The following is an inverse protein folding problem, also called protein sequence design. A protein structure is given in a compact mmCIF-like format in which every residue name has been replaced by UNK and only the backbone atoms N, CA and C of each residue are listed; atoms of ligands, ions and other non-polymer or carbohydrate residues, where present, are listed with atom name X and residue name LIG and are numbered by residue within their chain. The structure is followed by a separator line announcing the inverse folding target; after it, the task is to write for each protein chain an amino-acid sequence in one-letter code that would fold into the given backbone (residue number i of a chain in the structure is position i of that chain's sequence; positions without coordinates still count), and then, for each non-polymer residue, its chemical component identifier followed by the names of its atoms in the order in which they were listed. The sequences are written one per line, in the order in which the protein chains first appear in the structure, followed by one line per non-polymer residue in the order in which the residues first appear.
data_IF_007209903372
#
_entry.id   IF_007209903372
#
_cell.length_a   1.000
_cell.length_b   1.000
_cell.length_c   1.000
_cell.angle_alpha   90.00
_cell.angle_beta   90.00
_cell.angle_gamma   90.00
#
_symmetry.space_group_name_H-M   'P 1'
#
loop_
_entity.id
_entity.type
_entity.pdbx_description
1 polymer ?
#
# COMPACT_ATOMS: atom_id res chain seq x y z
N UNK A 1 9.47 11.19 -5.32
CA UNK A 1 10.16 9.65 -5.11
C UNK A 1 10.57 9.19 -6.70
N UNK A 2 11.95 8.77 -7.32
CA UNK A 2 11.38 8.40 -8.54
C UNK A 2 10.78 7.58 -9.00
N UNK A 3 9.99 7.38 -10.36
CA UNK A 3 9.36 6.11 -10.58
C UNK A 3 9.66 4.97 -11.09
N UNK A 4 11.35 4.82 -10.18
CA UNK A 4 11.65 3.61 -10.51
C UNK A 4 12.69 3.41 -9.30
N UNK A 5 12.79 2.14 -8.31
CA UNK A 5 14.09 2.11 -7.56
C UNK A 5 15.15 2.34 -7.86
N UNK A 6 15.96 2.93 -6.95
CA UNK A 6 17.19 3.32 -7.75
C UNK A 6 18.62 1.89 -7.41
N UNK A 7 19.67 1.79 -8.18
CA UNK A 7 20.23 0.62 -8.07
C UNK A 7 20.84 0.53 -6.54
N UNK A 8 20.40 -0.54 -5.88
CA UNK A 8 20.80 -1.17 -4.35
C UNK A 8 21.77 -2.10 -4.35
N UNK A 9 22.72 -2.03 -3.32
CA UNK A 9 24.02 -2.96 -3.11
C UNK A 9 23.61 -4.70 -2.58
N UNK A 10 22.78 -4.17 -1.41
CA UNK A 10 22.38 -5.65 -0.37
C UNK A 10 20.92 -5.53 -0.71
N UNK A 11 20.23 -7.30 -0.48
CA UNK A 11 19.44 -7.44 -1.12
C UNK A 11 18.20 -6.71 0.34
N UNK A 12 18.56 -6.79 1.44
CA UNK A 12 17.76 -6.32 2.59
C UNK A 12 16.95 -4.74 2.18
N UNK A 13 18.60 -3.62 1.60
CA UNK A 13 18.01 -2.29 1.42
C UNK A 13 16.91 -2.43 -0.17
N UNK A 14 17.24 -3.58 -1.02
CA UNK A 14 16.46 -3.77 -2.09
C UNK A 14 15.30 -3.99 -1.99
N UNK A 15 14.61 -5.22 -0.59
CA UNK A 15 13.30 -5.04 -0.67
C UNK A 15 12.46 -4.46 0.01
N UNK A 16 13.08 -3.30 0.94
CA UNK A 16 12.75 -2.32 1.64
C UNK A 16 12.75 -1.32 0.26
N UNK A 17 13.34 -1.06 -0.15
CA UNK A 17 13.58 -0.11 -1.06
C UNK A 17 11.93 -0.31 -2.20
N UNK A 18 11.68 -1.23 -2.59
CA UNK A 18 11.07 -1.78 -3.79
C UNK A 18 9.77 -1.75 -3.12
N UNK A 19 9.16 -2.27 -1.58
CA UNK A 19 8.25 -2.16 -0.59
C UNK A 19 8.11 -0.34 -0.60
N UNK A 20 8.80 0.34 -0.60
CA UNK A 20 8.74 1.69 -0.81
C UNK A 20 8.26 2.15 -1.70
N UNK A 21 8.84 1.68 -2.78
CA UNK A 21 8.18 1.89 -4.06
C UNK A 21 6.50 1.49 -4.28
N UNK A 22 6.50 0.41 -3.83
CA UNK A 22 5.18 -0.08 -4.19
C UNK A 22 3.97 1.24 -3.43
N UNK A 23 4.26 1.21 -1.63
CA UNK A 23 3.75 1.82 -1.07
C UNK A 23 3.57 3.56 -1.70
N UNK A 24 4.30 3.84 -2.42
CA UNK A 24 4.48 5.64 -2.75
C UNK A 24 3.36 5.37 -4.15
N UNK A 25 3.50 4.56 -4.95
CA UNK A 25 2.65 4.23 -5.98
C UNK A 25 1.34 4.54 -5.52
N UNK A 26 0.74 3.20 -4.81
CA UNK A 26 -0.36 3.50 -4.19
C UNK A 26 -0.86 4.83 -3.54
N UNK A 27 0.11 5.22 -2.47
CA UNK A 27 -0.39 6.51 -2.39
C UNK A 27 -0.37 7.90 -2.75
N UNK A 28 -0.32 7.44 -4.35
CA UNK A 28 0.19 8.91 -5.75
C UNK A 28 -1.64 8.59 -6.38
N UNK A 29 -2.22 7.81 -5.88
CA UNK A 29 -3.53 7.74 -6.31
C UNK A 29 -4.14 8.77 -5.15
N UNK A 30 -4.33 8.61 -4.49
CA UNK A 30 -5.00 9.14 -3.50
C UNK A 30 -4.54 10.80 -3.75
N UNK A 31 -3.34 11.29 -4.48
CA UNK A 31 -3.19 12.66 -4.70
C UNK A 31 -4.47 13.63 -4.75
N UNK A 32 -4.80 14.51 -4.48
CA UNK A 32 -5.81 16.08 -4.54
C UNK A 32 -7.13 15.27 -4.66
N UNK A 33 -7.43 13.88 -3.89
CA UNK A 33 -8.71 13.52 -3.95
C UNK A 33 -9.27 14.15 -2.72
N UNK A 34 -10.81 14.08 -2.91
CA UNK A 34 -11.51 14.73 -1.24
C UNK A 34 -12.20 13.37 -0.49
N UNK A 35 -12.24 13.41 0.51
CA UNK A 35 -12.94 12.33 1.04
C UNK A 35 -14.04 11.14 0.65
N UNK A 36 -14.80 12.21 0.33
CA UNK A 36 -15.86 11.54 -0.40
C UNK A 36 -15.55 11.03 -1.70
N UNK A 37 -14.47 10.98 -2.81
CA UNK A 37 -14.29 10.42 -3.86
C UNK A 37 -13.20 9.28 -3.29
N UNK A 38 -12.28 9.49 -2.14
CA UNK A 38 -11.27 8.33 -1.68
C UNK A 38 -12.54 7.10 -1.40
N UNK A 39 -13.72 7.00 -0.56
CA UNK A 39 -14.68 6.10 -0.46
C UNK A 39 -15.34 5.87 -1.81
N UNK A 40 -15.32 6.64 -3.01
CA UNK A 40 -15.99 5.99 -3.51
C UNK A 40 -15.63 4.80 -4.51
N UNK A 41 -16.72 3.99 -5.02
CA UNK A 41 -16.45 2.99 -5.87
C UNK A 41 -17.10 2.30 -7.35
N UNK A 42 -16.27 3.58 -8.11
CA UNK A 42 -17.48 3.61 -9.03
C UNK A 42 -16.84 2.54 -10.79
N UNK A 43 -15.94 1.74 -10.16
CA UNK A 43 -15.26 0.80 -10.83
C UNK A 43 -16.30 -0.72 -10.95
N UNK A 44 -16.21 -1.83 -11.10
CA UNK A 44 -16.93 -2.74 -11.04
C UNK A 44 -16.80 -3.54 -10.24
N UNK A 45 -16.10 -3.11 -9.33
CA UNK A 45 -16.15 -3.88 -7.78
C UNK A 45 -16.29 -2.93 -6.93
N UNK A 46 -16.31 -3.23 -5.42
CA UNK A 46 -16.38 -2.11 -4.22
C UNK A 46 -15.46 -1.70 -3.94
N UNK A 47 -14.20 -1.53 -4.65
CA UNK A 47 -12.87 -1.02 -3.81
C UNK A 47 -12.95 0.17 -4.21
N UNK A 48 -12.48 1.02 -3.16
CA UNK A 48 -11.81 2.51 -3.29
C UNK A 48 -10.90 2.68 -3.03
N UNK A 49 -10.19 4.04 -3.35
CA UNK A 49 -8.81 4.20 -2.73
C UNK A 49 -8.62 4.42 -1.38
N UNK A 50 -9.38 4.73 -0.68
CA UNK A 50 -8.75 4.88 0.96
C UNK A 50 -9.03 3.39 1.40
N UNK A 51 -9.89 3.07 1.08
CA UNK A 51 -10.10 1.16 1.22
C UNK A 51 -9.00 0.93 1.16
N UNK A 52 -8.48 0.42 0.03
CA UNK A 52 -7.06 0.22 -0.78
C UNK A 52 -6.41 0.54 0.25
N UNK A 53 -5.76 1.87 0.41
CA UNK A 53 -4.70 1.92 1.13
C UNK A 53 -4.64 1.85 2.85
N UNK A 54 -6.05 1.72 3.39
CA UNK A 54 -6.21 1.29 4.77
C UNK A 54 -5.59 -0.44 4.87
N UNK A 55 -6.37 -0.88 3.92
CA UNK A 55 -6.53 -2.63 4.08
C UNK A 55 -5.10 -2.78 3.80
N UNK A 56 -3.91 -2.16 2.90
CA UNK A 56 -2.78 -2.41 2.76
C UNK A 56 -1.85 -1.87 4.10
N UNK A 57 -2.62 -0.94 4.79
CA UNK A 57 -1.79 -0.71 6.50
C UNK A 57 -2.45 -1.69 7.24
N UNK A 58 -3.38 -2.07 7.30
CA UNK A 58 -3.77 -3.10 8.15
C UNK A 58 -2.98 -4.23 7.88
N UNK A 59 -2.64 -4.77 6.47
CA UNK A 59 -2.46 -6.15 6.13
C UNK A 59 -0.61 -5.85 6.67
N UNK A 60 -0.09 -5.06 6.07
CA UNK A 60 1.34 -4.64 6.48
C UNK A 60 1.91 -4.85 7.88
N UNK A 61 1.13 -4.58 8.90
CA UNK A 61 1.02 -4.29 10.08
C UNK A 61 0.94 -6.02 10.91
N UNK A 62 -0.41 -6.59 10.17
CA UNK A 62 -0.59 -7.88 10.40
C UNK A 62 0.40 -8.45 10.31
N UNK A 63 1.35 -8.58 8.82
CA UNK A 63 2.10 -9.48 8.82
C UNK A 63 3.63 -9.32 9.82
N UNK A 64 4.02 -8.06 10.49
CA UNK A 64 5.19 -7.27 10.64
C UNK A 64 4.61 -7.99 12.33
N UNK A 65 3.26 -8.26 12.53
CA UNK A 65 2.87 -9.05 14.03
C UNK A 65 3.33 -10.29 14.33
N UNK A 66 2.79 -10.92 12.80
CA UNK A 66 2.87 -12.28 13.19
C UNK A 66 4.89 -12.64 12.55
N UNK A 67 5.44 -11.99 12.06
CA UNK A 67 6.73 -11.88 11.94
C UNK A 67 7.29 -11.53 13.57
N UNK A 68 7.17 -10.67 14.62
CA UNK A 68 7.02 -10.85 15.75
C UNK A 68 6.37 -11.60 16.55
N UNK A 69 5.80 -12.75 16.34
CA UNK A 69 4.91 -13.83 17.09
C UNK A 69 3.88 -12.65 18.33
N UNK A 70 3.47 -11.76 17.51
CA UNK A 70 2.48 -11.19 18.28
C UNK A 70 1.28 -11.46 18.34
N UNK A 71 -0.12 -11.26 18.97
CA UNK A 71 -1.12 -11.70 18.89
C UNK A 71 -1.99 -10.31 17.69
N UNK A 72 -2.19 -11.50 16.40
CA UNK A 72 -2.82 -10.64 15.60
C UNK A 72 -4.09 -10.20 16.01
N UNK A 73 -4.14 -9.22 15.19
CA UNK A 73 -6.08 -8.72 15.64
C UNK A 73 -6.52 -9.55 15.16
N UNK A 74 -7.70 -9.49 15.05
CA UNK A 74 -9.64 -10.21 14.93
C UNK A 74 -9.49 -10.50 13.71
N UNK A 75 -9.91 -11.57 12.72
CA UNK A 75 -10.36 -11.34 11.72
C UNK A 75 -11.43 -10.22 11.40
N UNK A 76 -12.41 -9.78 11.94
CA UNK A 76 -13.11 -8.67 12.04
C UNK A 76 -12.25 -7.73 11.45
N UNK A 77 -11.51 -6.97 11.86
CA UNK A 77 -10.23 -6.23 11.32
C UNK A 77 -9.75 -6.51 10.26
N UNK A 78 -9.82 -7.77 9.60
CA UNK A 78 -9.45 -7.71 8.35
C UNK A 78 -10.14 -8.06 7.49
N UNK A 79 -11.50 -8.11 7.56
CA UNK A 79 -12.81 -7.77 6.55
C UNK A 79 -13.33 -6.75 6.60
N UNK A 80 -13.03 -5.66 7.34
CA UNK A 80 -13.47 -4.31 7.60
C UNK A 80 -12.51 -3.13 6.91
N UNK A 81 -11.11 -4.10 6.39
CA UNK A 81 -10.09 -3.10 5.87
C UNK A 81 -10.53 -2.48 4.63
N UNK A 82 -11.13 -3.20 3.69
CA UNK A 82 -11.22 -2.85 2.50
C UNK A 82 -12.42 -1.28 2.77
N UNK A 83 -12.69 -1.42 3.68
CA UNK A 83 -13.67 -0.31 3.84
C UNK A 83 -13.01 1.47 5.19
N UNK A 84 -13.37 2.33 4.97
CA UNK A 84 -12.75 3.56 6.07
C UNK A 84 -14.47 3.62 6.81
N UNK A 85 -14.03 3.51 8.25
CA UNK A 85 -14.73 3.36 9.18
C UNK A 85 -15.47 5.04 9.28
N UNK A 86 -16.61 5.34 9.94
CA UNK A 86 -17.65 6.74 10.43
C UNK A 86 -16.23 8.03 10.48
N UNK A 87 -15.61 7.65 11.43
CA UNK A 87 -14.45 8.71 12.11
C UNK A 87 -13.28 8.84 11.38
N UNK A 88 -13.11 7.85 10.41
CA UNK A 88 -11.73 7.89 9.68
C UNK A 88 -11.91 8.58 8.18
N UNK A 89 -10.59 9.68 7.77
CA UNK A 89 -10.47 10.38 6.51
C UNK A 89 -9.85 10.14 5.91
N UNK A 90 -9.83 9.70 4.67
CA UNK A 90 -8.44 9.89 3.48
C UNK A 90 -6.95 10.35 4.10
N UNK A 91 -6.69 11.78 4.76
CA UNK A 91 -5.53 11.67 5.77
C UNK A 91 -5.45 11.64 6.61
N UNK A 92 -6.30 10.48 8.09
CA UNK A 92 -5.70 9.44 8.55
C UNK A 92 -5.78 7.70 8.19
N UNK A 93 -6.16 7.47 7.26
CA UNK A 93 -5.66 6.56 6.59
C UNK A 93 -4.46 6.38 5.87
N UNK A 94 -3.82 7.76 5.69
CA UNK A 94 -2.59 8.14 4.60
C UNK A 94 -1.76 8.18 5.99
N UNK A 95 -1.73 8.96 7.29
CA UNK A 95 -1.16 8.82 8.60
C UNK A 95 -0.73 7.66 8.49
N UNK A 96 -2.14 6.42 8.89
CA UNK A 96 -2.08 5.08 9.65
C UNK A 96 -0.62 4.58 8.85
N UNK A 97 -0.57 4.38 7.41
CA UNK A 97 0.35 3.67 6.20
C UNK A 97 1.67 4.44 6.50
N UNK A 98 1.77 5.65 6.88
CA UNK A 98 3.19 6.52 6.99
C UNK A 98 3.52 5.71 8.37
N UNK A 99 2.95 5.92 9.18
CA UNK A 99 3.26 4.43 10.29
C UNK A 99 3.92 3.22 10.62
N UNK A 100 2.63 2.48 10.02
CA UNK A 100 3.13 1.32 9.75
C UNK A 100 4.42 1.05 8.98
N UNK A 101 4.42 1.94 7.43
CA UNK A 101 5.77 1.61 6.95
C UNK A 101 6.78 1.78 7.87
N UNK A 102 6.96 3.18 8.49
CA UNK A 102 8.00 3.22 9.27
C UNK A 102 8.11 1.91 10.57
N UNK A 103 7.03 1.70 10.84
CA UNK A 103 7.69 0.47 11.86
C UNK A 103 8.08 -0.67 11.18
N UNK A 104 7.64 -1.01 10.17
CA UNK A 104 8.21 -2.33 9.13
C UNK A 104 9.86 -1.82 9.23
N UNK A 105 10.12 -0.76 8.68
CA UNK A 105 11.33 -0.56 8.75
C UNK A 105 12.45 -0.87 10.17
N UNK A 106 11.64 -0.07 10.78
CA UNK A 106 12.57 -0.48 11.76
C UNK A 106 12.64 -1.55 12.56
N UNK A 107 11.38 -2.81 12.18
CA UNK A 107 11.21 -4.11 12.97
C UNK A 107 12.62 -5.05 11.81
N UNK A 108 12.41 -4.24 10.30
CA UNK A 108 13.56 -5.44 9.50
C UNK A 108 14.82 -4.95 9.94
N UNK A 109 14.95 -3.70 10.40
CA UNK A 109 16.20 -3.23 10.84
C UNK A 109 17.10 -3.96 11.88
N UNK A 110 15.95 -4.61 13.11
CA UNK A 110 16.68 -5.21 14.01
C UNK A 110 16.35 -6.78 14.11
N UNK A 111 16.30 -7.55 12.57
CA UNK A 111 15.94 -9.07 12.21
C UNK A 111 18.19 -8.73 11.72
N UNK A 112 18.10 -9.77 12.53
CA UNK A 112 20.01 -9.95 11.35
C UNK A 112 19.61 -10.76 10.57
N UNK A 113 19.00 -11.93 10.65
CA UNK A 113 18.71 -12.49 9.48
C UNK A 113 17.56 -12.70 8.45
N UNK A 114 17.28 -12.16 7.30
CA UNK A 114 15.97 -12.72 6.70
C UNK A 114 15.53 -14.11 6.27
N UNK A 115 16.42 -14.78 6.68
CA UNK A 115 15.60 -16.42 6.31
C UNK A 115 15.07 -16.51 7.97
N UNK A 116 15.29 -15.81 9.30
CA UNK A 116 14.54 -16.08 10.50
C UNK A 116 13.09 -16.77 9.57
N UNK A 117 12.51 -17.92 10.10
CA UNK A 117 11.09 -18.51 10.45
C UNK A 117 10.20 -17.81 10.76
N UNK A 118 9.47 -17.51 9.98
CA UNK A 118 8.00 -16.68 10.48
C UNK A 118 6.81 -17.61 10.51
N UNK A 119 6.15 -18.11 11.51
CA UNK A 119 4.97 -18.88 11.64
C UNK A 119 3.41 -18.41 11.23
N UNK A 120 3.37 -20.27 10.19
CA UNK A 120 2.55 -19.79 9.32
C UNK A 120 1.06 -19.65 10.29
N UNK A 121 0.03 -18.66 10.13
CA UNK A 121 -0.95 -18.97 11.03
C UNK A 121 -1.89 -19.53 10.00
N UNK A 122 -2.48 -20.41 11.32
CA UNK A 122 -3.12 -21.66 11.23
C UNK A 122 -4.67 -21.41 10.87
N UNK A 123 -5.63 -22.34 10.66
CA UNK A 123 -7.04 -22.05 10.12
C UNK A 123 -7.86 -20.78 9.53
N UNK A 124 -6.20 -20.19 8.37
CA UNK A 124 -6.55 -19.34 7.62
C UNK A 124 -6.84 -19.97 6.34
N UNK A 125 -8.31 -20.52 5.65
CA UNK A 125 -8.92 -21.18 4.45
C UNK A 125 -7.42 -20.88 3.44
N UNK A 126 -6.81 -19.67 3.03
CA UNK A 126 -6.41 -19.78 1.39
C UNK A 126 -4.69 -19.97 1.69
N UNK A 127 -4.36 -20.16 3.25
CA UNK A 127 -2.53 -20.98 3.56
C UNK A 127 -2.36 -22.61 3.62
N UNK A 128 -1.55 -22.65 3.15
CA UNK A 128 -0.88 -24.21 3.00
C UNK A 128 -1.13 -24.74 4.49
N UNK A 129 -1.72 -25.85 4.45
CA UNK A 129 -1.67 -26.46 6.02
C UNK A 129 -0.43 -27.39 6.30
N UNK A 130 0.57 -27.62 5.04
CA UNK A 130 1.50 -28.51 5.09
C UNK A 130 3.05 -27.92 5.33
N UNK A 131 2.89 -26.25 5.22
CA UNK A 131 3.77 -25.19 5.50
C UNK A 131 4.11 -24.62 6.78
N UNK A 132 4.94 -25.36 7.76
CA UNK A 132 4.99 -24.66 8.80
C UNK A 132 5.69 -23.15 9.19
N UNK A 133 6.84 -22.71 8.63
CA UNK A 133 6.82 -21.46 8.30
C UNK A 133 7.01 -21.40 6.75
N UNK A 134 7.15 -19.57 7.20
CA UNK A 134 7.68 -18.65 5.82
C UNK A 134 9.18 -18.27 6.56
N UNK A 135 9.68 -17.25 5.66
CA UNK A 135 10.78 -16.67 5.94
C UNK A 135 10.31 -14.99 6.05
N UNK A 136 11.23 -14.05 6.88
CA UNK A 136 10.93 -12.50 6.69
C UNK A 136 11.05 -11.96 5.24
N UNK A 137 11.92 -12.57 4.63
CA UNK A 137 12.47 -12.19 3.24
C UNK A 137 11.09 -12.82 2.25
N UNK A 138 10.22 -13.99 2.65
CA UNK A 138 9.04 -14.33 1.91
C UNK A 138 8.54 -13.22 1.84
N UNK A 139 7.80 -12.84 3.56
CA UNK A 139 6.75 -11.75 3.90
C UNK A 139 7.40 -10.41 3.21
N UNK A 140 8.80 -10.08 2.78
CA UNK A 140 9.23 -8.79 2.49
C UNK A 140 8.13 -8.73 0.86
N UNK A 141 8.55 -10.05 -0.03
CA UNK A 141 8.26 -10.22 -1.08
C UNK A 141 7.15 -10.24 -1.36
N UNK A 142 5.92 -11.04 -0.49
CA UNK A 142 4.85 -11.12 -0.21
C UNK A 142 4.23 -9.72 -0.43
N UNK A 143 4.83 -9.11 0.49
CA UNK A 143 4.01 -7.35 0.87
C UNK A 143 3.98 -6.64 -0.38
N UNK A 144 5.74 -6.69 -1.48
CA UNK A 144 5.45 -5.80 -2.12
C UNK A 144 4.92 -6.24 -3.35
N UNK A 145 4.26 -7.70 -3.52
CA UNK A 145 3.78 -8.21 -4.25
C UNK A 145 2.33 -7.59 -4.30
N UNK A 146 1.37 -8.18 -3.46
CA UNK A 146 0.19 -7.29 -2.75
C UNK A 146 0.33 -6.06 -3.13
N UNK A 147 1.07 -5.08 -2.62
CA UNK A 147 1.03 -3.73 -2.58
C UNK A 147 0.79 -3.44 -3.94
N UNK A 148 2.19 -4.03 -4.77
CA UNK A 148 1.55 -3.69 -6.51
C UNK A 148 0.53 -3.81 -7.37
N UNK A 149 -0.06 -5.12 -6.72
CA UNK A 149 -1.91 -5.59 -6.98
C UNK A 149 -2.56 -4.43 -7.07
N UNK A 150 -2.48 -4.19 -5.35
CA UNK A 150 -3.48 -3.30 -4.85
C UNK A 150 -3.13 -1.89 -5.65
N UNK A 151 -2.22 -1.50 -5.77
CA UNK A 151 -1.73 -0.35 -6.47
C UNK A 151 -2.00 -0.06 -8.11
N UNK A 152 -2.31 -1.32 -8.63
CA UNK A 152 -2.71 -1.40 -10.05
C UNK A 152 -4.41 -1.44 -10.33
N UNK A 153 -5.37 -1.91 -8.62
CA UNK A 153 -6.49 -1.49 -8.47
C UNK A 153 -6.83 -0.42 -8.22
N UNK A 154 -5.93 0.35 -7.44
CA UNK A 154 -6.06 1.79 -7.04
C UNK A 154 -6.19 2.74 -7.94
N UNK A 155 -5.00 2.23 -9.33
CA UNK A 155 -5.14 3.12 -10.73
C UNK A 155 -5.97 3.38 -11.43
N UNK A 156 -6.95 2.04 -11.25
CA UNK A 156 -8.00 1.95 -12.27
C UNK A 156 -9.35 2.53 -11.14
N UNK A 157 -9.41 2.54 -10.22
CA UNK A 157 -10.47 3.32 -9.34
C UNK A 157 -10.24 4.96 -9.72
N UNK A 158 -8.74 4.98 -9.55
CA UNK A 158 -8.81 6.49 -9.32
C UNK A 158 -8.94 7.42 -11.29
N UNK A 159 -8.39 6.23 -12.12
CA UNK A 159 -8.85 6.71 -13.45
C UNK A 159 -10.45 6.75 -13.94
N UNK A 160 -11.09 5.85 -13.23
CA UNK A 160 -12.42 5.80 -13.09
C UNK A 160 -13.39 7.19 -12.33
N UNK A 161 -12.58 7.79 -11.47
CA UNK A 161 -13.25 9.38 -10.77
C UNK A 161 -12.62 9.91 -11.33
N UNK A 162 -11.65 10.42 -11.83
CA UNK A 162 -11.07 11.63 -12.42
C UNK A 162 -10.43 11.34 -13.89
N UNK A 163 -9.91 10.66 -14.37
CA UNK A 163 -9.14 10.36 -15.25
C UNK A 163 -7.67 10.53 -15.40
N UNK A 164 -7.14 10.87 -13.94
CA UNK A 164 -5.80 10.69 -13.41
C UNK A 164 -5.45 9.29 -13.91
N UNK A 165 -3.98 9.62 -14.25
CA UNK A 165 -3.07 8.37 -14.59
C UNK A 165 -1.74 8.87 -13.79
N UNK A 166 -0.99 7.77 -13.69
CA UNK A 166 -0.03 7.29 -12.30
C UNK A 166 1.13 8.44 -13.07
N UNK A 167 1.81 9.14 -14.30
CA UNK A 167 2.42 10.03 -14.66
C UNK A 167 1.90 11.17 -14.28
N UNK A 168 1.03 11.46 -14.66
CA UNK A 168 0.28 13.02 -14.40
C UNK A 168 0.08 13.76 -13.13
N UNK A 169 0.11 12.12 -11.82
CA UNK A 169 -0.16 12.46 -10.95
C UNK A 169 1.01 12.34 -10.26
N UNK A 170 2.09 11.71 -10.61
CA UNK A 170 3.33 12.16 -9.91
C UNK A 170 4.10 13.21 -10.59
N UNK A 171 4.15 13.90 -11.64
CA UNK A 171 4.38 14.99 -11.85
C UNK A 171 3.96 15.92 -11.56
N UNK A 172 2.49 15.83 -10.91
CA UNK A 172 2.39 16.95 -9.68
C UNK A 172 2.88 16.80 -8.36
N UNK A 173 2.62 15.60 -7.94
CA UNK A 173 3.62 15.48 -6.84
C UNK A 173 4.54 15.47 -6.39
N UNK A 174 5.29 15.69 -7.61
CA UNK A 174 6.93 16.09 -7.38
C UNK A 174 6.93 17.22 -8.12
N UNK A 175 6.18 18.03 -8.42
CA UNK A 175 6.26 19.19 -8.93
C UNK A 175 7.33 19.44 -10.48
N UNK A 176 7.11 18.37 -11.50
CA UNK A 176 7.98 18.26 -12.22
C UNK A 176 7.01 19.25 -13.43
N UNK A 177 8.22 19.94 -14.28
CA UNK A 177 7.50 21.30 -15.30
C UNK A 177 7.05 20.46 -16.30
N UNK A 178 6.14 21.07 -16.67
CA UNK A 178 5.13 20.64 -18.23
C UNK A 178 6.15 20.42 -19.31
N UNK A 179 5.77 19.22 -19.98
CA UNK A 179 5.80 19.22 -21.18
C UNK A 179 5.49 18.55 -22.43
N UNK A 180 6.00 19.00 -23.71
CA UNK A 180 5.00 18.39 -24.82
C UNK A 180 4.26 17.22 -24.35
N UNK A 181 4.82 16.11 -23.84
CA UNK A 181 4.56 14.78 -23.55
C UNK A 181 4.12 14.37 -22.29
N UNK A 182 4.14 15.48 -21.45
CA UNK A 182 3.83 15.29 -20.10
C UNK A 182 2.97 16.68 -19.51
N UNK A 183 2.07 16.11 -19.00
CA UNK A 183 1.16 17.69 -18.29
C UNK A 183 0.99 17.22 -16.88
N UNK A 184 1.36 17.51 -15.85
CA UNK A 184 1.39 17.46 -14.49
C UNK A 184 -0.35 17.61 -14.06
N UNK A 185 -0.43 16.56 -13.69
CA UNK A 185 -2.19 16.74 -13.19
C UNK A 185 -3.02 17.74 -12.45
N UNK A 186 -4.03 18.17 -12.92
CA UNK A 186 -4.22 19.23 -12.30
C UNK A 186 -6.59 18.97 -11.90
N UNK A 187 -6.45 19.27 -10.65
CA UNK A 187 -8.06 18.98 -10.28
C UNK A 187 -8.68 19.89 -11.44
N UNK A 188 -9.85 19.03 -11.83
CA UNK A 188 -10.96 19.43 -12.12
C UNK A 188 -11.61 20.48 -12.22
N UNK A 189 -11.95 21.44 -12.72
CA UNK A 189 -12.15 22.46 -12.46
C UNK A 189 -13.79 22.53 -11.88
N UNK A 190 -14.05 22.63 -10.68
CA UNK A 190 -15.21 23.05 -10.26
C UNK A 190 -16.33 23.34 -10.98
N UNK A 191 -17.31 22.66 -11.65
CA UNK A 191 -19.00 23.06 -12.66
C UNK A 191 -19.24 24.04 -11.89
N UNK A 192 -19.02 25.42 -11.88
CA UNK A 192 -19.90 26.46 -11.03
C UNK A 192 -21.79 26.13 -11.43
#
# INVERSE_FOLDING_TARGET
MAGIVPPVADERTALLAFLAQQRYVLRLTAYGLTDSQAVAAPAASELSVGGLIKHMACGERSWMDTVLERPSGSTDEYDRGFELGPDETLASVLDLYERVAAETEAIVAGIDDLGQAVPVPQGVPWFPDDVKAWSVRWVLLHLIEETARHAGHADIVRETIDGATAFPLMAAAENWPATEWMQPWQAPAVAR
#
